data_IF_423074821885
#
_entry.id   IF_423074821885
#
_cell.length_a   1.000
_cell.length_b   1.000
_cell.length_c   1.000
_cell.angle_alpha   90.00
_cell.angle_beta   90.00
_cell.angle_gamma   90.00
#
_symmetry.space_group_name_H-M   'P 1'
#
loop_
_entity.id
_entity.type
_entity.pdbx_description
1 polymer ?
#
# COMPACT_ATOMS: atom_id res chain seq x y z
N UNK A 1 -7.32 -4.15 -16.49
CA UNK A 1 -7.26 -2.91 -15.48
C UNK A 1 -6.70 -4.25 -13.90
N UNK A 2 -5.33 -3.78 -13.73
CA UNK A 2 -4.23 -4.49 -12.86
C UNK A 2 -4.88 -3.59 -11.53
N UNK A 3 -5.14 -4.86 -10.86
CA UNK A 3 -5.42 -4.39 -9.55
C UNK A 3 -4.24 -4.06 -8.56
N UNK A 4 -4.20 -2.83 -8.42
CA UNK A 4 -3.33 -2.22 -7.10
C UNK A 4 -3.53 -2.85 -6.24
N UNK A 5 -2.58 -3.04 -5.07
CA UNK A 5 -2.98 -3.25 -3.72
C UNK A 5 -2.41 -3.03 -2.92
N UNK A 6 -2.37 -2.50 -1.41
CA UNK A 6 -1.70 -1.92 -0.51
C UNK A 6 -1.89 -2.69 0.88
N UNK A 7 -1.02 -2.97 1.22
CA UNK A 7 -0.87 -3.98 2.37
C UNK A 7 0.00 -3.51 3.31
N UNK A 8 -0.54 -2.45 4.35
CA UNK A 8 -0.10 -1.83 5.28
C UNK A 8 0.40 -2.81 6.69
N UNK A 9 1.70 -3.02 7.22
CA UNK A 9 1.69 -3.52 8.57
C UNK A 9 1.34 -2.81 9.46
N UNK A 10 1.39 -3.65 10.34
CA UNK A 10 1.09 -2.71 12.02
C UNK A 10 2.33 -1.69 12.29
N UNK A 11 2.35 -0.29 12.31
CA UNK A 11 3.09 0.40 12.81
C UNK A 11 2.80 0.39 14.20
N UNK A 12 4.12 1.71 14.49
CA UNK A 12 4.27 1.69 16.08
C UNK A 12 4.95 3.38 16.41
N UNK A 13 4.91 4.03 17.31
CA UNK A 13 5.07 5.56 17.36
C UNK A 13 5.14 6.12 18.88
N UNK A 14 5.00 7.44 18.54
CA UNK A 14 5.01 8.48 20.31
C UNK A 14 4.51 9.33 19.62
N UNK A 15 4.35 10.37 20.65
CA UNK A 15 2.94 11.38 20.71
C UNK A 15 3.82 12.31 19.89
N UNK A 16 5.33 12.57 19.29
CA UNK A 16 5.64 13.14 18.50
C UNK A 16 6.08 12.33 17.41
N UNK A 17 6.03 11.18 16.76
CA UNK A 17 6.40 10.56 15.45
C UNK A 17 5.47 9.52 15.48
N UNK A 18 5.26 8.81 13.92
CA UNK A 18 4.80 7.61 14.14
C UNK A 18 5.41 7.25 13.16
N UNK A 19 5.69 5.59 13.16
CA UNK A 19 6.53 4.68 11.69
C UNK A 19 5.17 4.00 11.55
N UNK A 20 5.23 3.59 10.37
CA UNK A 20 4.78 2.65 9.42
C UNK A 20 5.11 2.15 8.15
N UNK A 21 5.50 0.25 8.01
CA UNK A 21 5.64 0.15 6.75
C UNK A 21 4.44 -0.56 6.43
N UNK A 22 4.63 -1.05 4.94
CA UNK A 22 3.59 -1.54 3.96
C UNK A 22 4.36 -1.90 3.00
N UNK A 23 3.91 -2.72 1.91
CA UNK A 23 4.37 -3.46 0.79
C UNK A 23 3.01 -3.04 -0.53
N UNK A 24 2.98 -2.28 -1.79
CA UNK A 24 2.00 -2.51 -2.38
C UNK A 24 2.69 -3.43 -3.45
N UNK A 25 1.64 -4.26 -4.13
CA UNK A 25 1.88 -4.98 -4.83
C UNK A 25 0.72 -4.82 -6.24
N UNK A 26 0.83 -5.33 -7.13
CA UNK A 26 -0.35 -5.63 -8.31
C UNK A 26 -0.89 -6.93 -8.40
N UNK A 27 -2.05 -7.01 -8.67
CA UNK A 27 -2.72 -8.34 -8.52
C UNK A 27 -3.17 -8.06 -9.50
N UNK A 28 -3.07 -9.18 -10.98
CA UNK A 28 -3.87 -8.88 -12.16
C UNK A 28 -4.97 -9.77 -12.03
N UNK A 29 -6.17 -8.85 -12.01
CA UNK A 29 -7.15 -9.72 -12.77
C UNK A 29 -7.87 -9.65 -14.19
N UNK A 30 -7.20 -10.78 -14.03
CA UNK A 30 -7.26 -11.43 -15.00
C UNK A 30 -7.93 -12.89 -15.36
N UNK A 31 -9.17 -12.76 -15.65
CA UNK A 31 -10.26 -14.00 -15.79
C UNK A 31 -11.69 -13.68 -16.18
N UNK A 32 -12.45 -12.67 -16.94
CA UNK A 32 -13.50 -13.05 -17.75
C UNK A 32 -13.53 -12.38 -18.94
N UNK A 33 -12.51 -12.79 -19.47
CA UNK A 33 -12.74 -12.80 -21.37
C UNK A 33 -11.82 -13.16 -22.39
N UNK A 34 -10.76 -14.13 -21.58
CA UNK A 34 -9.48 -15.08 -22.79
C UNK A 34 -10.37 -16.67 -22.85
N UNK A 35 -10.32 -16.75 -24.26
CA UNK A 35 -10.80 -17.60 -24.70
C UNK A 35 -9.61 -19.29 -24.26
N UNK A 36 -10.30 -20.33 -24.60
CA UNK A 36 -9.72 -21.57 -23.98
C UNK A 36 -8.42 -21.69 -25.19
N UNK A 37 -7.29 -22.26 -24.72
CA UNK A 37 -6.93 -22.62 -25.11
C UNK A 37 -5.63 -21.96 -26.40
N UNK A 38 -5.47 -20.31 -26.16
CA UNK A 38 -4.38 -19.59 -26.78
C UNK A 38 -3.50 -19.56 -25.80
N UNK A 39 -2.21 -19.21 -26.15
CA UNK A 39 -1.04 -19.20 -25.66
C UNK A 39 -0.91 -18.12 -24.78
N UNK A 40 -1.87 -16.74 -24.40
CA UNK A 40 -1.95 -15.96 -23.38
C UNK A 40 -2.40 -16.40 -22.63
N UNK A 41 -3.46 -17.65 -21.94
CA UNK A 41 -3.95 -17.90 -20.90
C UNK A 41 -2.77 -18.84 -20.19
N UNK A 42 -1.86 -19.45 -21.12
CA UNK A 42 -0.79 -20.24 -20.32
C UNK A 42 -0.01 -19.04 -19.59
N UNK A 43 0.46 -17.66 -20.39
CA UNK A 43 1.38 -16.90 -20.12
C UNK A 43 0.65 -16.14 -18.74
N UNK A 44 -0.37 -15.88 -18.85
CA UNK A 44 -1.26 -15.74 -17.62
C UNK A 44 -1.64 -16.30 -16.67
N UNK A 45 -1.60 -17.82 -16.54
CA UNK A 45 -1.75 -19.04 -15.69
C UNK A 45 -0.53 -19.11 -15.26
N UNK A 46 0.65 -18.47 -15.53
CA UNK A 46 2.06 -18.55 -15.03
C UNK A 46 2.23 -17.17 -14.53
N UNK A 47 2.25 -15.74 -15.23
CA UNK A 47 2.09 -14.93 -14.13
C UNK A 47 0.96 -14.65 -12.98
N UNK A 48 -0.34 -15.28 -13.04
CA UNK A 48 -1.44 -15.77 -12.13
C UNK A 48 -0.31 -16.35 -10.54
N UNK A 49 0.38 -17.61 -11.33
CA UNK A 49 1.30 -18.15 -10.15
C UNK A 49 2.19 -17.61 -9.48
N UNK A 50 2.91 -16.67 -9.98
CA UNK A 50 3.82 -15.57 -9.82
C UNK A 50 3.64 -14.32 -9.36
N UNK A 51 2.28 -14.06 -9.45
CA UNK A 51 1.50 -12.34 -9.27
C UNK A 51 1.53 -11.68 -8.30
N UNK A 52 2.69 -11.88 -7.52
CA UNK A 52 2.91 -10.41 -6.56
C UNK A 52 4.14 -10.01 -6.74
N UNK A 53 4.20 -9.29 -8.03
CA UNK A 53 5.21 -8.11 -8.44
C UNK A 53 5.14 -7.11 -7.66
N UNK A 54 6.26 -6.47 -7.02
CA UNK A 54 6.35 -5.27 -5.65
C UNK A 54 5.99 -4.29 -6.98
N UNK A 55 5.54 -3.08 -6.65
CA UNK A 55 5.19 -2.48 -7.69
C UNK A 55 6.33 -0.94 -6.98
N UNK A 56 7.33 -0.73 -7.52
CA UNK A 56 8.25 0.29 -7.24
C UNK A 56 7.66 1.34 -8.11
N UNK A 57 8.30 2.76 -7.45
CA UNK A 57 7.86 3.99 -7.91
C UNK A 57 7.04 4.45 -7.29
N UNK A 58 5.91 3.90 -7.01
CA UNK A 58 4.88 4.48 -6.56
C UNK A 58 4.28 4.96 -5.23
N UNK A 59 3.70 6.10 -5.95
CA UNK A 59 3.48 7.57 -4.45
C UNK A 59 2.45 6.88 -3.70
N UNK A 60 2.65 7.08 -2.52
CA UNK A 60 2.24 7.00 -1.07
C UNK A 60 1.80 7.76 -0.33
N UNK A 61 0.73 8.02 -0.28
CA UNK A 61 0.46 9.50 0.79
C UNK A 61 0.15 8.64 1.88
N UNK A 62 0.19 9.28 3.38
CA UNK A 62 0.29 9.09 4.35
C UNK A 62 -0.82 9.99 5.18
N UNK A 63 -1.88 9.72 5.62
CA UNK A 63 -1.98 10.76 6.82
C UNK A 63 -2.94 9.91 8.27
N UNK A 64 -2.17 10.54 9.04
CA UNK A 64 -2.89 10.34 10.94
C UNK A 64 -3.30 11.61 11.23
N UNK A 65 -4.34 11.73 11.73
CA UNK A 65 -4.77 12.85 12.64
C UNK A 65 -4.63 14.11 11.73
N UNK A 66 -3.92 15.10 11.63
CA UNK A 66 -3.36 16.24 10.68
C UNK A 66 -2.05 16.03 9.97
N UNK A 67 -1.50 14.99 10.85
CA UNK A 67 -0.15 14.98 9.87
C UNK A 67 -0.54 14.14 8.68
N UNK A 68 0.53 14.36 7.69
CA UNK A 68 0.35 13.84 6.47
C UNK A 68 1.85 13.92 6.00
N UNK A 69 2.12 12.79 4.42
CA UNK A 69 3.04 13.06 3.63
C UNK A 69 3.15 11.89 2.52
N UNK A 70 4.17 11.98 1.77
CA UNK A 70 4.19 11.80 0.52
C UNK A 70 5.67 10.79 0.56
N UNK A 71 5.43 9.48 0.35
CA UNK A 71 6.75 8.67 0.29
C UNK A 71 6.58 7.65 -1.35
N UNK A 72 7.57 7.08 -1.09
CA UNK A 72 7.25 6.73 -2.59
C UNK A 72 7.57 4.81 -2.21
N UNK A 73 7.39 3.67 -3.02
CA UNK A 73 8.38 2.49 -2.73
C UNK A 73 9.20 2.22 -3.25
N UNK A 74 9.97 1.58 -2.98
CA UNK A 74 11.37 0.71 -3.50
C UNK A 74 11.54 -0.24 -4.16
N UNK A 75 11.98 -0.78 -4.98
CA UNK A 75 11.87 -1.60 -6.13
C UNK A 75 11.23 -3.11 -5.74
N UNK A 76 11.14 -3.25 -4.74
CA UNK A 76 10.15 -4.53 -4.25
C UNK A 76 9.24 -4.22 -4.08
N UNK A 77 8.66 -3.29 -4.13
CA UNK A 77 7.13 -2.68 -3.41
C UNK A 77 6.87 -2.20 -2.07
N UNK A 78 8.27 -1.92 -1.01
CA UNK A 78 8.07 -2.07 0.33
C UNK A 78 8.17 -0.21 0.61
N UNK A 79 7.06 0.08 1.91
CA UNK A 79 7.30 1.77 1.63
C UNK A 79 7.59 1.75 3.57
N UNK A 80 8.25 2.98 3.39
CA UNK A 80 8.21 3.45 4.67
C UNK A 80 7.69 4.60 5.30
N UNK A 81 6.92 4.96 6.05
CA UNK A 81 6.13 6.44 6.80
C UNK A 81 6.50 6.81 7.91
N UNK A 82 7.04 8.17 7.66
CA UNK A 82 7.80 8.69 8.97
C UNK A 82 6.75 9.76 9.11
N UNK A 83 6.30 10.41 9.90
CA UNK A 83 5.66 11.46 10.09
C UNK A 83 5.51 11.76 11.82
N UNK A 84 5.58 13.42 11.74
CA UNK A 84 6.12 14.29 12.92
C UNK A 84 4.92 14.20 13.29
N UNK A 85 3.81 13.74 14.29
CA UNK A 85 2.50 14.03 15.06
C UNK A 85 2.66 15.23 16.06
N UNK A 86 3.38 15.79 16.46
CA UNK A 86 3.50 16.98 17.39
C UNK A 86 2.22 17.35 18.26
N UNK A 87 1.97 16.09 18.88
CA UNK A 87 0.40 16.35 19.72
C UNK A 87 -0.89 16.11 18.84
N UNK A 88 -0.65 15.80 17.70
CA UNK A 88 -1.70 15.73 16.33
C UNK A 88 -2.87 14.29 16.88
N UNK A 89 -2.43 13.65 18.48
CA UNK A 89 -2.87 12.32 18.14
C UNK A 89 -3.06 12.17 19.39
N UNK A 90 -4.48 12.13 19.42
CA UNK A 90 -5.16 11.65 20.57
C UNK A 90 -4.53 10.91 21.88
N UNK A 91 -3.70 12.03 23.13
CA UNK A 91 -3.21 10.78 23.69
C UNK A 91 -4.33 9.47 24.88
N UNK A 92 -5.36 9.91 24.53
CA UNK A 92 -6.04 8.55 25.14
C UNK A 92 -6.31 7.45 24.76
N UNK A 93 -6.02 7.41 23.23
CA UNK A 93 -6.24 6.42 22.14
C UNK A 93 -4.46 5.74 22.11
N UNK A 94 -4.80 4.19 21.69
CA UNK A 94 -3.52 3.52 21.93
C UNK A 94 -3.43 3.45 20.23
N UNK A 95 -4.32 3.32 19.63
CA UNK A 95 -4.24 2.77 18.32
C UNK A 95 -5.01 3.39 16.96
N UNK A 96 -4.15 4.56 16.54
CA UNK A 96 -4.51 5.25 15.07
C UNK A 96 -4.59 4.98 14.04
N UNK A 97 -5.39 5.03 13.14
CA UNK A 97 -5.80 4.59 11.88
C UNK A 97 -4.95 5.64 11.06
N UNK A 98 -4.25 5.44 10.15
CA UNK A 98 -3.39 5.87 8.95
C UNK A 98 -4.44 5.64 7.44
N UNK A 99 -4.69 6.69 7.35
CA UNK A 99 -5.15 6.44 5.71
C UNK A 99 -3.98 6.38 5.02
N UNK A 100 -3.91 5.54 3.75
CA UNK A 100 -3.09 5.56 3.01
C UNK A 100 -3.74 5.51 1.57
N UNK A 101 -3.05 6.06 0.14
CA UNK A 101 -3.47 6.43 -0.22
C UNK A 101 -2.14 5.65 -1.50
N UNK A 102 -2.24 4.64 -2.37
CA UNK A 102 -0.88 4.74 -3.22
C UNK A 102 -1.85 5.21 -4.87
N UNK A 103 -1.13 5.82 -4.95
CA UNK A 103 -1.40 5.78 -7.08
C UNK A 103 -0.01 5.85 -7.89
N UNK A 104 -0.36 5.16 -8.97
CA UNK A 104 0.71 4.75 -9.74
C UNK A 104 0.13 5.04 -11.39
N UNK A 105 0.75 5.39 -12.15
CA UNK A 105 -0.24 5.73 -13.58
C UNK A 105 -1.67 6.09 -13.30
N UNK A 106 -2.76 5.39 -14.05
CA UNK A 106 -3.88 5.59 -13.69
C UNK A 106 -4.19 4.59 -12.72
N UNK A 107 -3.58 3.65 -11.82
CA UNK A 107 -3.79 3.15 -10.53
C UNK A 107 -4.30 3.59 -9.56
N UNK A 108 -4.97 3.22 -8.44
CA UNK A 108 -4.85 4.05 -7.38
C UNK A 108 -5.66 2.49 -6.77
N UNK A 109 -5.06 2.48 -5.25
CA UNK A 109 -5.59 1.63 -4.25
C UNK A 109 -5.43 2.76 -2.84
N UNK A 110 -6.31 2.23 -2.07
CA UNK A 110 -6.83 3.14 -0.55
C UNK A 110 -7.11 2.05 0.21
N UNK A 111 -5.99 2.12 1.83
CA UNK A 111 -6.37 1.11 2.58
C UNK A 111 -6.14 1.50 3.73
N UNK A 112 -6.44 1.36 5.27
CA UNK A 112 -5.93 1.59 6.35
C UNK A 112 -4.73 0.92 7.09
N UNK A 113 -4.01 1.17 7.77
CA UNK A 113 -2.96 0.79 8.45
C UNK A 113 -3.37 1.39 9.85
N UNK A 114 -2.77 0.97 10.95
CA UNK A 114 -2.96 0.87 12.28
C UNK A 114 -1.20 1.37 12.71
N UNK A 115 -1.27 2.86 13.39
CA UNK A 115 -0.04 2.41 14.75
C UNK A 115 -0.51 1.94 15.91
N UNK A 116 0.50 1.95 16.56
CA UNK A 116 0.10 2.03 18.08
C UNK A 116 1.01 3.15 18.73
N UNK A 117 0.33 3.87 19.29
CA UNK A 117 1.21 5.21 20.20
C UNK A 117 1.07 4.75 22.11
#
# INVERSE_FOLDING_TARGET
MSGVVVQPYRGYGGRDEVYLMGRVFTQPTIGSGLRPGSLGREVADVLRRFGRWGLGNAQVHAQVGSAAGTFETDGDGYFQVELPTEGSLDPTERWHRVHLRVTRDDDEATENGMVYV
#
